data_IF_914668567659
#
_entry.id   IF_914668567659
#
_cell.length_a   1.000
_cell.length_b   1.000
_cell.length_c   1.000
_cell.angle_alpha   90.00
_cell.angle_beta   90.00
_cell.angle_gamma   90.00
#
_symmetry.space_group_name_H-M   'P 1'
#
loop_
_entity.id
_entity.type
_entity.pdbx_description
1 polymer ?
#
# COMPACT_ATOMS: atom_id res chain seq x y z
N UNK A 1 -21.21 -22.64 -1.94
CA UNK A 1 -20.80 -21.54 -2.65
C UNK A 1 -19.93 -21.08 -2.11
N UNK A 2 -19.06 -21.50 -2.66
CA UNK A 2 -17.66 -21.19 -2.36
C UNK A 2 -16.74 -19.82 -3.56
N UNK A 3 -16.06 -18.93 -2.90
CA UNK A 3 -15.04 -18.34 -4.07
C UNK A 3 -14.97 -16.58 -4.13
N UNK A 4 -15.25 -16.11 -3.40
CA UNK A 4 -15.23 -14.23 -4.01
C UNK A 4 -14.85 -13.74 -2.46
N UNK A 5 -14.01 -14.13 -1.56
CA UNK A 5 -13.52 -13.25 -0.27
C UNK A 5 -12.22 -13.20 -0.25
N UNK A 6 -11.33 -13.71 -0.67
CA UNK A 6 -10.03 -14.10 -0.36
C UNK A 6 -9.08 -13.67 -1.55
N UNK A 7 -9.61 -13.35 -2.94
CA UNK A 7 -8.38 -12.97 -3.58
C UNK A 7 -7.55 -11.72 -3.38
N UNK A 8 -7.99 -10.91 -2.26
CA UNK A 8 -7.01 -9.43 -2.53
C UNK A 8 -5.74 -9.21 -1.33
N UNK A 9 -5.18 -10.77 -0.87
CA UNK A 9 -4.53 -11.06 -0.30
C UNK A 9 -2.71 -11.11 -1.19
N UNK A 10 -2.69 -9.67 -2.23
CA UNK A 10 -1.55 -9.58 -2.72
C UNK A 10 -0.68 -8.74 -2.33
N UNK A 11 -0.61 -8.23 -0.96
CA UNK A 11 0.23 -7.49 0.17
C UNK A 11 1.23 -8.34 0.64
N UNK A 12 1.76 -9.28 -0.17
CA UNK A 12 3.53 -9.67 0.27
C UNK A 12 4.50 -8.40 0.53
N UNK A 13 4.06 -7.73 -0.70
CA UNK A 13 5.10 -6.44 -0.49
C UNK A 13 4.81 -5.31 0.41
N UNK A 14 5.87 -4.71 1.96
CA UNK A 14 5.75 -3.98 2.10
C UNK A 14 6.06 -3.08 1.65
N UNK A 15 5.30 -1.59 2.07
CA UNK A 15 5.83 -0.08 1.56
C UNK A 15 5.91 0.53 2.67
N UNK A 16 7.03 1.23 2.35
CA UNK A 16 7.71 2.29 3.79
C UNK A 16 7.06 3.44 2.86
N UNK A 17 6.72 4.17 3.80
CA UNK A 17 6.74 5.95 3.39
C UNK A 17 7.71 6.63 3.71
N UNK A 18 8.60 6.99 2.41
CA UNK A 18 9.88 8.44 2.61
C UNK A 18 9.43 9.24 3.10
N UNK A 19 7.94 9.79 3.10
CA UNK A 19 7.95 10.58 3.93
C UNK A 19 7.80 11.09 5.75
N UNK A 20 6.98 9.48 6.32
CA UNK A 20 7.09 9.93 7.22
C UNK A 20 7.63 8.66 8.23
N UNK A 21 8.09 7.16 7.45
CA UNK A 21 8.86 6.63 7.72
C UNK A 21 8.29 5.21 8.09
N UNK A 22 7.02 5.54 7.64
CA UNK A 22 5.68 4.36 8.15
C UNK A 22 5.73 3.34 7.32
N UNK A 23 5.63 2.10 7.74
CA UNK A 23 5.96 0.59 6.76
C UNK A 23 4.49 -0.29 6.95
N UNK A 24 3.69 -0.23 5.99
CA UNK A 24 2.46 -0.97 5.84
C UNK A 24 2.18 -1.81 5.02
N UNK A 25 1.77 -2.94 4.87
CA UNK A 25 1.58 -3.85 3.73
C UNK A 25 0.46 -2.57 2.45
N UNK A 26 1.55 -3.01 1.26
CA UNK A 26 0.90 -2.23 0.04
C UNK A 26 -0.81 -2.06 -0.11
N UNK A 27 -1.39 -3.58 -0.07
CA UNK A 27 -2.86 -3.46 -0.15
C UNK A 27 -3.81 -2.25 0.96
N UNK A 28 -2.59 -1.86 1.90
CA UNK A 28 -3.09 -0.89 2.75
C UNK A 28 -2.71 1.10 2.14
N UNK A 29 -1.63 0.83 1.10
CA UNK A 29 -1.56 2.06 0.71
C UNK A 29 -2.46 2.58 -0.50
N UNK A 30 -2.97 1.55 -0.86
CA UNK A 30 -4.16 1.50 -1.70
C UNK A 30 -5.55 1.07 -1.33
N UNK A 31 -6.80 1.57 -2.03
CA UNK A 31 -7.91 1.24 -1.29
C UNK A 31 -8.83 0.92 -2.72
N UNK A 32 -8.63 1.57 -3.58
CA UNK A 32 -8.69 1.42 -5.00
C UNK A 32 -8.03 0.49 -5.50
N UNK A 33 -6.95 0.07 -5.85
CA UNK A 33 -5.51 -0.49 -6.23
C UNK A 33 -5.47 0.34 -7.14
N UNK A 34 -5.72 1.26 -7.66
CA UNK A 34 -4.49 2.41 -8.49
C UNK A 34 -3.81 3.29 -8.10
N UNK A 35 -3.93 3.97 -6.71
CA UNK A 35 -3.38 4.80 -6.64
C UNK A 35 -2.78 4.34 -5.15
N UNK A 36 -1.75 4.85 -4.94
CA UNK A 36 -0.84 4.24 -4.12
C UNK A 36 -0.09 5.76 -3.04
N UNK A 37 -0.92 5.54 -1.74
CA UNK A 37 -0.74 6.86 -0.88
C UNK A 37 -0.71 6.23 0.79
N UNK A 38 0.30 7.08 1.12
CA UNK A 38 0.62 6.80 2.65
C UNK A 38 -0.42 6.77 3.37
N UNK A 39 -1.41 5.80 4.14
CA UNK A 39 -1.95 5.81 4.84
C UNK A 39 -1.98 6.89 6.45
N UNK A 40 -0.64 6.90 7.31
CA UNK A 40 -0.53 7.12 7.88
C UNK A 40 0.06 9.11 7.63
N UNK A 41 0.72 9.15 6.84
CA UNK A 41 0.60 10.55 7.07
C UNK A 41 0.08 11.23 5.63
N UNK A 42 -0.38 10.65 4.71
CA UNK A 42 -1.41 10.95 3.40
C UNK A 42 -0.78 11.90 2.54
N UNK A 43 0.75 12.75 2.65
CA UNK A 43 1.49 13.53 2.20
C UNK A 43 2.85 13.12 0.97
N UNK A 44 2.42 11.53 0.76
CA UNK A 44 3.17 11.54 -0.30
C UNK A 44 2.49 10.13 -1.29
N UNK A 45 2.20 10.45 -1.82
CA UNK A 45 2.16 9.62 -3.30
C UNK A 45 3.30 8.40 -4.03
N UNK A 46 2.43 7.60 -4.64
CA UNK A 46 3.20 6.79 -5.87
C UNK A 46 4.36 5.77 -5.55
N UNK A 47 4.92 4.90 -5.85
CA UNK A 47 5.27 3.56 -5.44
C UNK A 47 6.89 4.53 -6.11
N UNK A 48 7.77 4.28 -5.45
CA UNK A 48 9.34 5.16 -5.98
C UNK A 48 9.30 6.38 -5.45
N UNK A 49 8.79 7.32 -5.59
CA UNK A 49 9.13 9.11 -4.95
C UNK A 49 8.29 8.71 -3.60
N UNK A 50 6.98 8.47 -3.45
CA UNK A 50 6.55 8.70 -1.89
C UNK A 50 7.10 7.00 -0.94
N UNK A 51 6.72 6.27 -2.11
CA UNK A 51 6.45 5.00 -1.16
C UNK A 51 7.71 3.81 -1.42
N UNK A 52 8.39 3.14 -0.73
CA UNK A 52 9.52 2.42 -0.97
C UNK A 52 9.08 1.03 -0.73
N UNK A 53 9.20 0.18 -2.37
CA UNK A 53 8.66 -1.43 -1.70
C UNK A 53 9.88 -2.08 -0.53
N UNK A 54 9.75 -2.95 0.03
CA UNK A 54 10.73 -3.16 0.92
C UNK A 54 11.21 -4.77 0.46
#
# INVERSE_FOLDING_TARGET
MAGLQQQRARGRDMLECRGCGAVFPEGRATNDGWTYVCPECEQVEGIGEGLRRL
#
